data_IF_040031509348
#
_entry.id   IF_040031509348
#
_cell.length_a   1.000
_cell.length_b   1.000
_cell.length_c   1.000
_cell.angle_alpha   90.00
_cell.angle_beta   90.00
_cell.angle_gamma   90.00
#
_symmetry.space_group_name_H-M   'P 1'
#
loop_
_entity.id
_entity.type
_entity.pdbx_description
1 polymer ?
#
# COMPACT_ATOMS: atom_id res chain seq x y z
N UNK A 1 -28.03 1.13 12.13
CA UNK A 1 -26.65 0.56 13.24
C UNK A 1 -25.88 2.16 13.07
N UNK A 2 -25.29 1.59 14.18
CA UNK A 2 -24.57 2.90 14.55
C UNK A 2 -23.18 3.17 13.44
N UNK A 3 -22.97 4.21 13.57
CA UNK A 3 -22.05 4.78 12.45
C UNK A 3 -20.79 3.84 12.36
N UNK A 4 -20.11 3.87 13.69
CA UNK A 4 -18.67 2.78 13.60
C UNK A 4 -18.86 1.74 13.59
N UNK A 5 -20.00 1.21 13.66
CA UNK A 5 -20.66 -0.38 13.09
C UNK A 5 -20.18 -0.46 11.70
N UNK A 6 -20.69 0.56 11.01
CA UNK A 6 -21.32 0.18 9.60
C UNK A 6 -19.68 1.19 8.82
N UNK A 7 -18.81 1.69 9.12
CA UNK A 7 -17.70 1.54 9.10
C UNK A 7 -16.13 0.66 9.53
N UNK A 8 -17.18 -0.36 10.39
CA UNK A 8 -15.92 -1.94 11.01
C UNK A 8 -16.44 -2.57 9.72
N UNK A 9 -17.89 -2.86 9.25
CA UNK A 9 -17.77 -3.32 8.57
C UNK A 9 -17.75 -3.14 7.13
N UNK A 10 -17.54 -1.96 6.84
CA UNK A 10 -17.47 -1.78 5.49
C UNK A 10 -15.81 -1.38 4.88
N UNK A 11 -14.87 -1.44 6.28
CA UNK A 11 -13.41 -1.53 6.27
C UNK A 11 -12.53 -3.14 6.46
N UNK A 12 -13.84 -4.20 6.90
CA UNK A 12 -13.09 -5.10 7.46
C UNK A 12 -13.64 -5.89 5.94
N UNK A 13 -15.43 -5.39 5.03
CA UNK A 13 -15.09 -6.26 3.69
C UNK A 13 -13.76 -5.44 2.86
N UNK A 14 -13.19 -4.56 2.84
CA UNK A 14 -12.20 -3.19 1.84
C UNK A 14 -11.26 -4.25 2.33
N UNK A 15 -10.78 -4.96 3.40
CA UNK A 15 -9.36 -5.55 3.91
C UNK A 15 -9.47 -6.77 3.35
N UNK A 16 -10.38 -7.34 2.55
CA UNK A 16 -10.48 -8.76 2.42
C UNK A 16 -10.75 -8.94 1.06
N UNK A 17 -10.33 -10.43 -0.02
CA UNK A 17 -10.12 -10.23 -0.51
C UNK A 17 -11.27 -12.05 -1.12
N UNK A 18 -11.50 -12.29 -2.44
CA UNK A 18 -12.48 -13.46 -2.74
C UNK A 18 -13.43 -13.73 -1.98
N UNK A 19 -13.70 -15.20 -1.61
CA UNK A 19 -14.69 -15.49 -0.40
C UNK A 19 -14.90 -14.12 0.56
N UNK A 20 -13.88 -14.26 1.54
CA UNK A 20 -13.68 -13.48 2.36
C UNK A 20 -14.84 -11.64 2.26
N UNK A 21 -14.59 -11.67 1.27
CA UNK A 21 -15.21 -10.25 1.00
C UNK A 21 -16.85 -10.44 0.10
N UNK A 22 -17.30 -11.65 0.61
CA UNK A 22 -18.67 -12.06 0.10
C UNK A 22 -19.55 -11.18 1.12
N UNK A 23 -20.78 -11.07 1.15
CA UNK A 23 -21.58 -10.67 2.00
C UNK A 23 -21.85 -11.90 3.14
N UNK A 24 -22.34 -12.77 2.38
CA UNK A 24 -22.00 -14.09 3.35
C UNK A 24 -21.27 -14.10 4.78
N UNK A 25 -19.98 -14.11 4.33
CA UNK A 25 -18.45 -14.52 4.83
C UNK A 25 -18.82 -13.31 5.92
N UNK A 26 -19.11 -11.83 5.51
CA UNK A 26 -19.04 -10.47 6.58
C UNK A 26 -20.61 -10.79 7.37
N UNK A 27 -21.31 -11.09 6.70
CA UNK A 27 -22.51 -11.46 7.70
C UNK A 27 -22.58 -12.41 8.80
N UNK A 28 -22.25 -13.31 8.46
CA UNK A 28 -21.67 -14.21 9.44
C UNK A 28 -20.32 -13.66 10.53
N UNK A 29 -19.72 -12.52 10.10
CA UNK A 29 -18.72 -11.75 11.06
C UNK A 29 -19.00 -10.84 11.65
N UNK A 30 -19.92 -10.07 11.19
CA UNK A 30 -20.87 -9.38 12.13
C UNK A 30 -22.09 -9.46 12.75
N UNK A 31 -22.72 -10.83 12.70
CA UNK A 31 -23.64 -11.18 13.18
C UNK A 31 -24.98 -10.26 12.51
N UNK A 32 -25.17 -9.70 11.27
CA UNK A 32 -26.03 -9.18 10.65
C UNK A 32 -26.58 -9.03 9.52
N UNK A 33 -27.60 -8.88 9.18
CA UNK A 33 -28.47 -9.37 7.66
C UNK A 33 -27.57 -8.93 6.72
N UNK A 34 -27.69 -9.93 5.39
CA UNK A 34 -27.20 -8.99 4.27
C UNK A 34 -27.49 -7.85 3.86
N UNK A 35 -28.70 -7.31 3.70
CA UNK A 35 -29.11 -6.11 3.35
C UNK A 35 -28.72 -4.82 4.76
N UNK A 36 -28.15 -5.35 5.62
CA UNK A 36 -27.45 -4.46 6.67
C UNK A 36 -26.00 -4.06 6.50
N UNK A 37 -25.33 -5.31 5.43
CA UNK A 37 -24.12 -5.12 5.22
C UNK A 37 -24.16 -4.32 4.11
N UNK A 38 -24.95 -4.28 3.21
CA UNK A 38 -25.27 -4.02 1.93
C UNK A 38 -25.21 -2.14 2.28
N UNK A 39 -26.30 -2.06 2.85
CA UNK A 39 -26.46 -0.71 3.35
C UNK A 39 -25.14 0.00 3.66
N UNK A 40 -24.57 -0.69 5.02
CA UNK A 40 -23.78 -0.31 5.71
C UNK A 40 -22.18 0.05 4.71
N UNK A 41 -21.94 -0.28 3.82
CA UNK A 41 -20.88 -0.37 2.94
C UNK A 41 -21.63 0.38 2.01
N UNK A 42 -22.71 0.85 1.30
CA UNK A 42 -23.43 2.18 0.37
C UNK A 42 -23.16 3.34 1.28
N UNK A 43 -23.60 3.14 2.26
CA UNK A 43 -23.28 4.32 2.85
C UNK A 43 -21.61 5.10 3.31
N UNK A 44 -20.84 4.02 3.56
CA UNK A 44 -19.51 4.54 4.18
C UNK A 44 -18.67 4.35 2.54
N UNK A 45 -19.13 4.15 1.53
CA UNK A 45 -18.58 4.50 0.60
C UNK A 45 -19.26 6.01 0.02
N UNK A 46 -20.13 6.41 0.17
CA UNK A 46 -20.97 7.81 0.36
C UNK A 46 -20.36 8.76 1.24
N UNK A 47 -19.78 8.70 2.42
CA UNK A 47 -19.39 9.20 2.88
C UNK A 47 -17.93 9.84 2.59
N UNK A 48 -16.93 8.48 2.22
CA UNK A 48 -16.00 8.52 1.57
C UNK A 48 -15.75 9.25 0.53
N UNK A 49 -16.61 9.34 -0.62
CA UNK A 49 -17.06 10.05 -1.71
C UNK A 49 -17.43 11.34 -1.34
N UNK A 50 -17.82 11.78 -0.36
CA UNK A 50 -18.52 13.47 0.17
C UNK A 50 -17.24 14.14 0.51
N UNK A 51 -16.01 13.15 1.12
CA UNK A 51 -15.34 13.80 1.31
C UNK A 51 -13.93 14.12 0.10
N UNK A 52 -13.94 13.13 -0.82
CA UNK A 52 -12.92 12.93 -2.01
C UNK A 52 -12.01 13.74 -2.84
N UNK A 53 -12.74 14.86 -2.90
CA UNK A 53 -11.95 16.36 -3.26
C UNK A 53 -11.42 17.19 -2.02
N UNK A 54 -12.21 16.88 -0.33
CA UNK A 54 -11.06 17.17 0.44
C UNK A 54 -10.15 16.81 0.83
N UNK A 55 -10.17 15.31 0.73
CA UNK A 55 -8.93 14.64 0.98
C UNK A 55 -7.70 13.79 -0.03
N UNK A 56 -8.30 13.94 -1.12
CA UNK A 56 -7.58 13.66 -2.40
C UNK A 56 -7.74 14.81 -3.38
N UNK A 57 -6.86 15.55 -3.22
CA UNK A 57 -6.42 16.92 -3.69
C UNK A 57 -5.12 16.85 -4.56
N UNK A 58 -4.98 17.26 -5.87
CA UNK A 58 -3.80 17.05 -6.48
C UNK A 58 -2.79 17.89 -5.73
N UNK A 59 -1.31 17.25 -5.65
CA UNK A 59 -0.20 18.12 -4.56
C UNK A 59 0.25 19.41 -5.44
N UNK A 60 0.09 21.14 -5.10
CA UNK A 60 0.78 21.77 -5.68
C UNK A 60 1.63 21.68 -5.79
N UNK A 61 2.38 22.59 -6.72
CA UNK A 61 3.79 22.65 -7.55
C UNK A 61 4.96 22.62 -6.03
N UNK A 62 3.89 23.69 -5.19
CA UNK A 62 5.59 24.05 -3.60
C UNK A 62 5.02 22.31 -3.15
N UNK A 63 4.38 21.62 -2.78
CA UNK A 63 4.42 20.89 -2.18
C UNK A 63 4.85 18.94 -3.11
N UNK A 64 4.68 19.48 -4.21
CA UNK A 64 6.01 18.55 -5.32
C UNK A 64 7.06 18.65 -5.11
N UNK A 65 7.59 19.90 -4.71
CA UNK A 65 8.96 20.54 -4.44
C UNK A 65 9.87 20.19 -3.29
N UNK A 66 8.60 20.21 -2.30
CA UNK A 66 9.09 19.72 -1.00
C UNK A 66 8.97 18.32 -0.35
N UNK A 67 8.52 17.82 -1.66
CA UNK A 67 8.56 15.99 -1.57
C UNK A 67 9.40 15.47 -2.20
N UNK A 68 10.10 16.31 -3.56
CA UNK A 68 11.43 16.35 -4.06
C UNK A 68 12.98 16.49 -3.51
N UNK A 69 12.61 17.81 -2.57
CA UNK A 69 13.64 18.19 -1.53
C UNK A 69 13.89 16.95 -0.61
N UNK A 70 13.04 16.87 -0.01
CA UNK A 70 12.70 15.99 1.03
C UNK A 70 13.06 14.29 0.33
N UNK A 71 12.87 13.77 -0.97
CA UNK A 71 13.98 12.59 -1.78
C UNK A 71 15.19 12.93 -1.88
N UNK A 72 15.88 13.90 -1.84
CA UNK A 72 16.89 14.57 -2.72
C UNK A 72 17.86 14.18 -1.49
N UNK A 73 17.15 15.27 0.10
CA UNK A 73 17.71 14.93 1.23
C UNK A 73 18.21 13.42 1.85
N UNK A 74 16.50 12.91 1.95
CA UNK A 74 16.99 11.33 2.51
C UNK A 74 17.11 10.22 1.29
N UNK A 75 17.64 11.03 -0.10
CA UNK A 75 18.04 9.61 -0.45
C UNK A 75 19.67 9.89 -1.80
N UNK A 76 19.42 10.18 -2.79
CA UNK A 76 20.38 11.17 -3.58
C UNK A 76 19.49 11.84 -4.76
N UNK A 77 20.55 12.78 -5.48
CA UNK A 77 20.29 13.98 -5.63
C UNK A 77 19.49 13.65 -7.33
N UNK A 78 20.06 12.20 -8.18
CA UNK A 78 18.84 11.54 -9.14
C UNK A 78 17.99 10.99 -8.90
N UNK A 79 17.59 10.90 -7.27
CA UNK A 79 15.75 10.76 -7.12
C UNK A 79 15.25 11.83 -6.60
N UNK A 80 15.64 12.75 -6.91
CA UNK A 80 14.67 13.81 -6.92
C UNK A 80 13.59 13.84 -7.62
N UNK A 81 13.48 13.80 -9.11
CA UNK A 81 12.73 13.27 -9.62
C UNK A 81 11.31 11.97 -9.45
N UNK A 82 11.71 11.23 -8.65
CA UNK A 82 11.55 10.00 -8.73
C UNK A 82 10.47 10.03 -6.83
N UNK A 83 10.50 10.90 -6.81
CA UNK A 83 8.92 11.77 -5.38
C UNK A 83 7.73 10.78 -5.29
N UNK A 84 7.17 10.43 -6.23
CA UNK A 84 5.93 9.81 -6.35
C UNK A 84 6.23 8.48 -6.70
N UNK A 85 7.29 8.16 -6.29
CA UNK A 85 7.54 6.43 -6.29
C UNK A 85 7.26 5.57 -5.72
N UNK A 86 5.88 5.09 -5.15
CA UNK A 86 5.29 4.36 -4.13
C UNK A 86 5.59 3.01 -4.18
N UNK A 87 5.98 2.38 -3.05
CA UNK A 87 6.39 1.25 -2.53
C UNK A 87 5.73 0.08 -3.19
N UNK A 88 6.22 -0.54 -4.36
CA UNK A 88 5.42 -1.83 -4.66
C UNK A 88 5.63 -1.56 -6.29
N UNK A 89 6.99 -0.89 -6.83
CA UNK A 89 7.18 -1.00 -8.17
C UNK A 89 8.16 -2.23 -8.58
N UNK A 90 7.47 -3.65 -8.92
CA UNK A 90 7.54 -4.44 -9.57
C UNK A 90 9.09 -4.56 -10.65
N UNK A 91 10.26 -4.54 -10.55
CA UNK A 91 11.05 -5.35 -11.71
C UNK A 91 11.42 -5.93 -12.16
N UNK A 92 10.69 -6.14 -13.68
CA UNK A 92 10.64 -7.12 -14.25
C UNK A 92 11.41 -8.23 -14.41
N UNK A 93 12.21 -9.12 -14.41
CA UNK A 93 12.69 -10.22 -14.61
C UNK A 93 12.59 -10.61 -15.95
N UNK A 94 13.40 -10.99 -17.01
CA UNK A 94 13.99 -11.39 -17.72
C UNK A 94 13.21 -13.27 -18.08
N UNK A 95 13.95 -13.41 -16.86
CA UNK A 95 13.65 -15.78 -16.56
C UNK A 95 12.98 -15.45 -15.46
N UNK A 96 12.61 -16.66 -15.17
CA UNK A 96 12.13 -16.69 -13.77
C UNK A 96 13.24 -17.74 -13.15
N UNK A 97 13.63 -17.02 -12.11
CA UNK A 97 14.98 -17.32 -11.08
C UNK A 97 14.68 -18.79 -11.16
N UNK A 98 16.05 -19.73 -10.78
CA UNK A 98 16.02 -20.83 -10.97
C UNK A 98 16.22 -21.13 -9.54
N UNK A 99 16.14 -20.63 -8.61
CA UNK A 99 15.84 -20.69 -7.16
C UNK A 99 14.16 -19.93 -6.52
N UNK A 100 13.19 -21.10 -6.10
CA UNK A 100 12.02 -20.58 -5.66
C UNK A 100 11.49 -19.76 -7.25
N UNK A 101 11.52 -19.87 -8.19
CA UNK A 101 10.86 -19.20 -9.27
C UNK A 101 9.16 -18.81 -8.94
N UNK A 102 8.52 -19.62 -8.44
CA UNK A 102 7.13 -19.64 -8.61
C UNK A 102 6.97 -18.27 -7.76
N UNK A 103 7.90 -18.01 -6.33
CA UNK A 103 7.71 -16.90 -5.61
C UNK A 103 7.67 -15.60 -6.35
N UNK A 104 8.09 -15.36 -7.19
CA UNK A 104 8.29 -14.20 -8.37
C UNK A 104 7.33 -13.86 -9.10
N UNK A 105 6.30 -15.05 -9.40
CA UNK A 105 5.36 -14.81 -10.43
C UNK A 105 4.54 -14.15 -10.08
N UNK A 106 4.15 -13.02 -10.77
CA UNK A 106 3.38 -11.97 -9.93
C UNK A 106 1.59 -12.27 -10.69
N UNK A 107 1.11 -11.95 -9.77
CA UNK A 107 -0.62 -11.74 -10.75
C UNK A 107 -0.86 -11.13 -12.04
N UNK A 108 0.45 -10.45 -12.41
CA UNK A 108 0.23 -9.91 -14.01
C UNK A 108 1.09 -11.53 -15.20
N UNK A 109 1.65 -12.33 -14.44
CA UNK A 109 2.02 -13.30 -15.04
C UNK A 109 3.55 -13.05 -15.74
N UNK A 110 3.99 -12.18 -14.59
CA UNK A 110 5.17 -11.69 -15.08
C UNK A 110 6.23 -12.46 -14.04
N UNK A 111 7.40 -12.73 -14.14
CA UNK A 111 8.59 -12.86 -12.86
C UNK A 111 8.93 -11.30 -12.31
N UNK A 112 9.07 -10.85 -11.36
CA UNK A 112 9.08 -9.81 -11.21
C UNK A 112 9.35 -9.75 -9.60
N UNK A 113 10.54 -8.75 -9.27
CA UNK A 113 10.99 -8.14 -8.07
C UNK A 113 10.68 -7.25 -7.66
N UNK A 114 10.09 -7.03 -6.11
CA UNK A 114 10.02 -5.92 -5.48
C UNK A 114 11.58 -5.32 -4.39
N UNK A 115 12.05 -3.79 -4.89
CA UNK A 115 12.88 -3.45 -4.91
C UNK A 115 12.35 -2.14 -3.78
N UNK A 116 12.78 -2.24 -2.21
CA UNK A 116 12.20 -1.30 -1.82
C UNK A 116 13.97 -0.52 -1.18
N UNK A 117 13.88 0.81 -1.27
CA UNK A 117 14.78 1.41 -0.56
C UNK A 117 14.81 1.43 1.13
N UNK A 118 15.47 1.32 1.71
CA UNK A 118 15.41 1.44 3.83
C UNK A 118 16.53 2.33 3.56
N UNK A 119 16.01 3.48 4.96
CA UNK A 119 16.62 4.11 5.63
C UNK A 119 17.58 3.03 6.33
N UNK A 120 18.55 3.04 6.78
CA UNK A 120 19.29 2.36 7.89
C UNK A 120 19.96 3.27 8.46
N UNK A 121 19.87 3.87 9.60
CA UNK A 121 20.16 4.17 10.75
C UNK A 121 21.10 3.66 11.45
N UNK A 122 22.27 3.57 11.55
CA UNK A 122 23.35 2.82 12.23
C UNK A 122 23.94 3.64 13.47
N UNK A 123 23.27 3.23 14.32
CA UNK A 123 23.93 4.47 16.00
C UNK A 123 25.25 3.56 16.46
N UNK A 124 26.56 4.81 16.31
CA UNK A 124 27.84 4.24 16.83
C UNK A 124 27.51 5.03 18.47
N UNK A 125 28.82 4.00 19.00
CA UNK A 125 28.36 4.75 20.56
C UNK A 125 28.46 6.53 20.73
N UNK A 126 28.79 7.22 19.35
CA UNK A 126 28.64 9.10 19.71
C UNK A 126 28.76 9.72 18.63
N UNK A 127 28.09 8.56 17.42
CA UNK A 127 27.68 8.99 16.07
C UNK A 127 26.54 8.33 15.64
N UNK A 128 25.54 9.14 14.93
CA UNK A 128 24.60 8.62 14.01
C UNK A 128 25.26 8.73 12.48
N UNK A 129 25.17 7.30 11.57
CA UNK A 129 25.17 7.78 10.08
C UNK A 129 24.25 6.88 9.80
N UNK A 130 23.61 7.62 8.94
CA UNK A 130 22.43 7.13 8.00
C UNK A 130 22.99 6.87 6.63
N UNK A 131 22.97 5.49 6.44
CA UNK A 131 23.23 4.67 5.34
C UNK A 131 21.64 3.78 4.55
N UNK A 132 21.65 4.29 3.52
CA UNK A 132 20.81 4.08 2.20
C UNK A 132 21.24 3.20 1.74
N UNK A 133 20.38 1.66 2.25
CA UNK A 133 20.45 0.37 1.48
C UNK A 133 19.33 -0.23 0.75
N UNK A 134 19.74 -0.24 -0.46
CA UNK A 134 19.07 -1.10 -1.32
C UNK A 134 17.94 -2.43 -0.93
N UNK A 135 17.41 -2.64 -0.56
CA UNK A 135 17.11 -4.40 0.27
C UNK A 135 15.90 -4.88 -1.09
N UNK A 136 16.56 -5.68 -1.52
CA UNK A 136 15.60 -6.64 -2.08
C UNK A 136 15.13 -7.50 -1.60
N UNK A 137 13.55 -7.17 -1.34
CA UNK A 137 12.75 -7.76 -0.74
C UNK A 137 11.90 -8.97 -1.50
N UNK A 138 12.27 -10.08 -1.40
CA UNK A 138 11.08 -11.17 -1.63
C UNK A 138 10.35 -11.39 -0.06
N UNK A 139 9.24 -10.77 -0.95
CA UNK A 139 7.78 -11.47 -0.09
C UNK A 139 8.12 -12.81 0.12
N UNK A 140 8.04 -13.43 1.37
CA UNK A 140 7.86 -15.28 1.34
C UNK A 140 6.39 -15.22 1.02
N UNK A 141 5.65 -15.09 0.19
CA UNK A 141 4.32 -15.81 0.07
C UNK A 141 3.20 -14.84 0.53
N UNK A 142 2.40 -14.28 -0.53
CA UNK A 142 1.26 -13.79 -0.62
C UNK A 142 0.42 -14.65 -0.79
#
# INVERSE_FOLDING_TARGET
MPIRHQLAIALFQFGHYGNAALVESIMQWAGVSAGMVVNATCHMMIAFLALHDDVIHWLSAKEKEAAKEWVEVASYAAWRNRWILVDRTLVPLAEKPAYYGEVYFDRKSNYSLNVQVRRLSIIFYNDVTDLFSVQLITLPNL
#
